data_IF_994981327546
#
_entry.id   IF_994981327546
#
_cell.length_a   1.000
_cell.length_b   1.000
_cell.length_c   1.000
_cell.angle_alpha   90.00
_cell.angle_beta   90.00
_cell.angle_gamma   90.00
#
_symmetry.space_group_name_H-M   'P 1'
#
loop_
_entity.id
_entity.type
_entity.pdbx_description
1 polymer ?
#
# COMPACT_ATOMS: atom_id res chain seq x y z
N UNK A 1 -35.49 -51.28 7.80
CA UNK A 1 -36.38 -49.81 8.18
C UNK A 1 -35.52 -48.64 9.06
N UNK A 2 -35.61 -47.51 8.33
CA UNK A 2 -35.48 -46.28 9.59
C UNK A 2 -34.13 -45.78 10.10
N UNK A 3 -32.87 -45.35 9.40
CA UNK A 3 -32.85 -43.86 9.58
C UNK A 3 -32.49 -43.56 11.05
N UNK A 4 -31.76 -42.87 11.20
CA UNK A 4 -31.13 -41.61 12.15
C UNK A 4 -29.75 -41.61 12.25
N UNK A 5 -28.73 -40.88 11.34
CA UNK A 5 -28.55 -39.24 11.09
C UNK A 5 -27.50 -39.04 12.20
N UNK A 6 -26.45 -39.16 12.13
CA UNK A 6 -25.28 -38.38 12.66
C UNK A 6 -24.45 -37.76 11.90
N UNK A 7 -24.83 -36.55 10.91
CA UNK A 7 -23.84 -35.78 10.53
C UNK A 7 -22.67 -34.92 11.39
N UNK A 8 -21.87 -34.85 12.01
CA UNK A 8 -21.05 -34.64 12.59
C UNK A 8 -20.25 -34.19 11.02
N UNK A 9 -20.42 -32.96 10.48
CA UNK A 9 -19.99 -32.26 9.43
C UNK A 9 -18.83 -31.27 9.80
N UNK A 10 -17.48 -32.29 10.29
CA UNK A 10 -15.98 -31.74 10.20
C UNK A 10 -15.56 -30.44 9.45
N UNK A 11 -16.36 -29.54 9.68
CA UNK A 11 -15.92 -28.37 8.26
C UNK A 11 -14.66 -28.41 9.15
N UNK A 12 -13.58 -28.54 8.54
CA UNK A 12 -11.97 -28.37 8.28
C UNK A 12 -12.18 -27.46 7.84
N UNK A 13 -12.48 -25.58 8.59
CA UNK A 13 -11.71 -24.44 7.72
C UNK A 13 -10.36 -24.84 7.59
N UNK A 14 -10.31 -25.27 6.05
CA UNK A 14 -8.64 -24.61 5.68
C UNK A 14 -8.30 -23.43 5.72
N UNK A 15 -8.49 -22.08 6.78
CA UNK A 15 -7.55 -21.19 6.71
C UNK A 15 -6.69 -21.28 5.31
N UNK A 16 -6.71 -21.03 4.11
CA UNK A 16 -5.24 -21.02 3.59
C UNK A 16 -4.84 -19.17 3.46
N UNK A 17 -4.03 -19.02 4.62
CA UNK A 17 -3.18 -18.06 4.55
C UNK A 17 -2.66 -18.01 3.07
N UNK A 18 -2.84 -17.12 1.97
CA UNK A 18 -2.51 -17.12 1.13
C UNK A 18 -0.76 -16.23 1.06
N UNK A 19 0.20 -16.46 1.79
CA UNK A 19 1.32 -15.89 1.86
C UNK A 19 1.94 -15.01 0.56
N UNK A 20 1.21 -13.93 0.25
CA UNK A 20 1.21 -13.12 -0.75
C UNK A 20 2.96 -12.60 -0.70
N UNK A 21 3.33 -13.33 -1.79
CA UNK A 21 4.85 -13.40 -2.03
C UNK A 21 5.98 -12.50 -1.42
N UNK A 22 5.83 -12.24 0.30
CA UNK A 22 6.86 -11.24 0.53
C UNK A 22 8.03 -10.89 -0.95
N UNK A 23 7.33 -9.53 -1.45
CA UNK A 23 8.48 -8.51 -1.99
C UNK A 23 9.83 -8.65 -0.95
N UNK A 24 10.90 -8.66 -1.71
CA UNK A 24 12.23 -8.51 -0.81
C UNK A 24 12.35 -7.02 0.57
N UNK A 25 12.67 -7.19 1.40
CA UNK A 25 12.51 -5.49 2.50
C UNK A 25 12.76 -4.73 1.51
N UNK A 26 12.52 -3.88 0.90
CA UNK A 26 13.69 -2.54 0.59
C UNK A 26 13.52 -2.05 1.40
N UNK A 27 14.57 -1.85 2.09
CA UNK A 27 14.93 -0.82 3.72
C UNK A 27 14.40 0.55 3.04
N UNK A 28 13.23 0.71 4.10
CA UNK A 28 12.65 2.15 3.93
C UNK A 28 11.23 1.89 3.54
N UNK A 29 10.49 0.64 3.41
CA UNK A 29 8.83 0.87 3.33
C UNK A 29 7.99 0.99 4.69
N UNK A 30 8.01 2.68 4.84
CA UNK A 30 6.56 2.67 5.57
C UNK A 30 5.21 1.79 5.37
N UNK A 31 4.72 1.84 6.42
CA UNK A 31 3.47 1.07 6.75
C UNK A 31 2.56 2.34 7.66
N UNK A 32 1.39 2.36 6.92
CA UNK A 32 -0.12 2.77 7.67
C UNK A 32 -0.05 2.18 9.20
N UNK A 33 0.63 2.89 10.21
CA UNK A 33 0.10 1.94 11.32
C UNK A 33 -0.97 2.13 12.41
N UNK A 34 -1.50 3.96 12.12
CA UNK A 34 -2.72 4.08 12.76
C UNK A 34 -3.16 5.32 11.76
N UNK A 35 -4.73 5.81 12.20
CA UNK A 35 -5.41 6.90 11.59
C UNK A 35 -5.82 7.15 12.81
N UNK A 36 -5.76 8.36 12.74
CA UNK A 36 -6.83 9.35 14.11
C UNK A 36 -7.60 10.55 13.32
N UNK A 37 -8.85 9.96 12.94
CA UNK A 37 -9.49 10.72 12.02
C UNK A 37 -9.88 11.65 12.73
N UNK A 38 -10.29 12.14 14.29
CA UNK A 38 -10.74 13.16 14.93
C UNK A 38 -9.70 14.31 14.66
N UNK A 39 -8.22 13.89 15.16
CA UNK A 39 -7.34 14.99 14.88
C UNK A 39 -6.95 14.97 13.22
N UNK A 40 -7.39 14.66 12.04
CA UNK A 40 -7.08 15.06 11.06
C UNK A 40 -5.41 14.16 10.20
N UNK A 41 -5.27 13.12 11.16
CA UNK A 41 -3.97 12.69 11.26
C UNK A 41 -3.23 10.69 10.95
N UNK A 42 -2.36 10.50 10.18
CA UNK A 42 -2.12 9.49 10.41
C UNK A 42 -0.48 9.07 10.90
N UNK A 43 -0.22 7.98 11.48
CA UNK A 43 1.13 6.90 11.73
C UNK A 43 1.27 6.29 11.21
N UNK A 44 2.61 6.36 10.11
CA UNK A 44 3.65 5.54 9.81
C UNK A 44 4.57 5.07 10.49
N UNK A 45 4.41 4.07 10.53
CA UNK A 45 5.93 3.36 11.24
C UNK A 45 6.81 2.16 9.71
N UNK A 46 8.22 1.87 10.03
CA UNK A 46 8.97 1.54 9.19
C UNK A 46 9.15 0.39 9.93
N UNK A 47 9.84 -0.65 9.02
CA UNK A 47 10.32 -1.97 9.82
C UNK A 47 10.94 -1.70 10.85
N UNK A 48 12.27 -0.45 11.33
CA UNK A 48 12.82 -0.45 12.18
C UNK A 48 12.13 0.07 13.76
N UNK A 49 10.67 0.14 13.70
CA UNK A 49 9.69 0.73 14.41
C UNK A 49 10.06 2.30 14.81
N UNK A 50 10.64 2.64 13.37
CA UNK A 50 10.52 4.42 13.85
C UNK A 50 9.07 4.62 12.98
N UNK A 51 8.39 5.58 14.35
CA UNK A 51 6.85 6.24 14.14
C UNK A 51 7.31 7.44 13.46
N UNK A 52 6.48 7.97 12.63
CA UNK A 52 6.57 9.39 12.05
C UNK A 52 5.08 9.28 12.08
N UNK A 53 4.45 11.08 12.37
CA UNK A 53 3.16 11.68 12.58
C UNK A 53 2.98 12.23 11.02
N UNK A 54 1.60 12.11 10.35
CA UNK A 54 1.42 13.12 9.48
C UNK A 54 0.09 13.48 9.16
N UNK A 55 0.13 14.61 9.62
CA UNK A 55 -1.11 15.49 9.38
C UNK A 55 -1.46 15.99 8.19
N UNK A 56 -2.87 16.32 7.89
CA UNK A 56 -3.37 16.43 5.95
C UNK A 56 -2.75 17.62 5.96
N UNK A 57 -2.79 17.56 4.93
CA UNK A 57 -1.61 18.41 4.52
C UNK A 57 -0.03 18.45 4.31
N UNK A 58 0.54 17.95 5.07
CA UNK A 58 1.69 17.40 5.41
C UNK A 58 1.95 16.31 4.88
N UNK A 59 3.53 16.48 4.16
CA UNK A 59 4.04 15.07 3.75
C UNK A 59 4.57 14.38 3.96
N UNK A 60 4.27 12.71 3.43
CA UNK A 60 4.92 11.42 4.00
C UNK A 60 6.16 11.43 3.98
N UNK A 61 6.52 10.31 5.00
CA UNK A 61 8.06 10.54 5.53
C UNK A 61 9.30 10.05 4.46
N UNK A 62 8.56 9.51 3.14
CA UNK A 62 9.44 9.50 1.93
C UNK A 62 9.49 10.91 0.85
N UNK A 63 8.73 11.78 1.13
CA UNK A 63 8.24 13.38 0.86
C UNK A 63 7.88 12.92 -0.66
N UNK A 64 7.64 11.86 -1.71
CA UNK A 64 6.50 11.55 -2.58
C UNK A 64 5.25 11.47 -2.63
N UNK A 65 4.73 11.88 -1.71
CA UNK A 65 2.91 11.87 -1.31
C UNK A 65 2.48 12.59 -0.08
N UNK A 66 1.42 13.72 -0.57
CA UNK A 66 1.12 14.27 0.56
C UNK A 66 -0.36 13.63 0.67
N UNK A 67 -0.38 13.50 3.05
CA UNK A 67 -2.16 13.08 3.20
C UNK A 67 -3.09 14.76 2.49
N UNK A 68 -4.22 14.18 1.65
CA UNK A 68 -5.00 15.11 1.24
C UNK A 68 -6.08 14.89 2.20
N UNK A 69 -6.58 13.87 2.52
CA UNK A 69 -7.67 13.46 3.55
C UNK A 69 -7.45 12.26 4.64
N UNK A 70 -8.74 11.88 5.41
CA UNK A 70 -8.92 10.83 5.93
C UNK A 70 -10.60 10.64 5.70
N UNK A 71 -10.80 9.57 4.97
CA UNK A 71 -12.47 8.97 4.50
C UNK A 71 -12.53 7.80 5.18
N UNK A 72 -13.71 7.63 5.86
CA UNK A 72 -14.21 6.18 5.92
C UNK A 72 -12.54 5.42 6.61
N UNK A 73 -12.10 5.83 7.70
CA UNK A 73 -11.00 5.45 8.36
C UNK A 73 -9.38 5.31 7.78
N UNK A 74 -9.53 5.58 6.48
CA UNK A 74 -8.65 5.37 5.37
C UNK A 74 -7.96 6.77 5.20
N UNK A 75 -6.48 6.33 5.05
CA UNK A 75 -5.91 7.69 4.66
C UNK A 75 -6.05 8.07 2.80
N UNK A 76 -5.96 9.11 2.28
CA UNK A 76 -5.95 9.74 0.92
C UNK A 76 -4.83 10.45 0.50
N UNK A 77 -3.73 10.32 -0.25
CA UNK A 77 -2.47 10.39 0.00
C UNK A 77 -3.19 10.97 -1.63
N UNK A 78 -1.55 11.84 -1.78
CA UNK A 78 -2.01 12.54 -3.38
C UNK A 78 -0.70 12.75 -3.76
N UNK A 79 0.13 12.02 -4.84
CA UNK A 79 1.33 12.63 -5.29
C UNK A 79 1.78 13.53 -5.47
N UNK A 80 2.58 14.29 -5.38
CA UNK A 80 3.44 15.70 -5.40
C UNK A 80 3.88 15.88 -6.40
N UNK A 81 4.66 14.83 -7.44
CA UNK A 81 4.69 14.81 -8.88
C UNK A 81 3.05 14.75 -9.66
N UNK A 82 3.05 15.30 -10.65
CA UNK A 82 2.07 15.02 -11.63
C UNK A 82 2.62 13.84 -12.66
N UNK A 83 1.92 12.13 -12.72
CA UNK A 83 2.68 11.79 -14.10
C UNK A 83 1.40 11.75 -15.11
N UNK A 84 1.90 12.54 -16.15
CA UNK A 84 1.75 12.63 -17.78
C UNK A 84 -0.22 13.25 -17.43
N UNK A 85 0.55 14.24 -16.34
CA UNK A 85 -0.41 15.86 -16.09
C UNK A 85 -1.62 15.64 -15.06
N UNK A 86 -1.54 14.00 -14.38
CA UNK A 86 -2.70 13.72 -14.19
C UNK A 86 -2.30 14.03 -12.66
N UNK A 87 -2.87 14.19 -11.55
CA UNK A 87 -2.73 13.97 -10.06
C UNK A 87 -3.43 12.27 -9.72
N UNK A 88 -2.13 11.96 -9.09
CA UNK A 88 -2.51 10.43 -8.59
C UNK A 88 -2.74 10.06 -7.61
N UNK A 89 -3.83 9.31 -6.95
CA UNK A 89 -4.34 9.60 -5.56
C UNK A 89 -4.43 8.36 -5.05
N UNK A 90 -4.03 7.95 -3.62
CA UNK A 90 -3.63 6.60 -3.10
C UNK A 90 -4.02 6.46 -2.07
N UNK A 91 -5.14 5.19 -2.00
CA UNK A 91 -5.76 4.98 -0.52
C UNK A 91 -5.42 3.70 -0.02
N UNK A 92 -4.81 4.36 1.72
CA UNK A 92 -4.16 3.55 2.65
C UNK A 92 -5.35 3.11 3.66
N UNK A 93 -5.08 1.85 4.02
CA UNK A 93 -5.54 1.65 5.35
C UNK A 93 -4.46 0.73 6.26
N UNK A 94 -5.09 0.66 7.30
CA UNK A 94 -3.84 0.12 8.54
C UNK A 94 -3.46 -1.35 7.94
N UNK A 95 -2.22 -1.08 8.33
CA UNK A 95 -1.12 -2.50 7.98
C UNK A 95 -0.74 -2.35 6.34
N UNK A 96 -1.33 -1.46 5.48
CA UNK A 96 -0.66 -1.35 3.97
C UNK A 96 0.46 -0.31 3.87
N UNK A 97 1.19 -0.64 3.01
CA UNK A 97 2.53 -0.52 2.56
C UNK A 97 2.20 1.03 1.32
N UNK A 98 3.40 2.11 2.42
CA UNK A 98 3.18 3.15 1.38
C UNK A 98 4.08 2.83 -0.11
N UNK A 99 2.99 2.63 -1.00
CA UNK A 99 4.10 3.03 -2.44
C UNK A 99 4.93 4.14 -2.43
N UNK A 100 6.13 3.49 -2.84
CA UNK A 100 6.58 4.91 -3.14
C UNK A 100 6.42 5.37 -4.34
N UNK A 101 7.55 6.61 -5.00
CA UNK A 101 6.53 7.42 -5.69
C UNK A 101 6.45 6.86 -7.12
N UNK A 102 5.20 7.55 -7.80
CA UNK A 102 5.04 6.49 -8.72
C UNK A 102 5.71 7.44 -10.16
N UNK A 103 6.30 6.86 -11.27
CA UNK A 103 7.71 7.16 -11.84
C UNK A 103 6.80 6.55 -12.77
N UNK A 104 7.11 8.17 -14.09
CA UNK A 104 7.43 7.67 -15.60
C UNK A 104 7.88 6.23 -15.87
N UNK A 105 6.92 5.55 -16.58
CA UNK A 105 7.75 4.16 -16.91
C UNK A 105 8.45 4.96 -18.26
N UNK A 106 9.60 5.49 -17.80
CA UNK A 106 10.69 5.98 -19.26
C UNK A 106 10.82 4.69 -20.38
N UNK A 107 10.27 5.35 -21.62
CA UNK A 107 9.94 4.04 -22.31
C UNK A 107 11.47 3.73 -22.67
N UNK A 108 11.51 2.30 -22.55
CA UNK A 108 13.10 1.65 -22.86
C UNK A 108 13.27 1.86 -24.47
N UNK A 109 14.30 2.41 -24.38
CA UNK A 109 15.02 3.16 -26.04
C UNK A 109 15.93 2.07 -25.96
N UNK A 110 14.49 1.09 -26.89
CA UNK A 110 15.09 -0.34 -27.94
C UNK A 110 16.41 0.43 -28.58
N UNK A 111 17.65 -0.41 -28.14
CA UNK A 111 18.90 -0.83 -28.78
C UNK A 111 18.56 -0.94 -29.69
N UNK A 112 17.79 -0.42 -30.79
CA UNK A 112 17.86 -1.51 -32.30
C UNK A 112 19.12 -0.68 -32.98
N UNK A 113 20.13 -1.19 -32.80
CA UNK A 113 21.36 -0.91 -33.20
C UNK A 113 21.64 -2.76 -33.81
N UNK A 114 20.87 -3.01 -34.70
CA UNK A 114 21.09 -3.99 -35.84
C UNK A 114 21.28 -3.21 -37.55
N UNK A 115 22.52 -2.89 -38.00
CA UNK A 115 22.25 -2.00 -39.27
C UNK A 115 23.38 -0.78 -39.58
N UNK A 116 23.92 -1.99 -40.30
CA UNK A 116 25.03 -1.10 -41.47
C UNK A 116 26.48 -0.61 -40.85
N UNK A 117 27.36 -1.84 -41.16
CA UNK A 117 28.26 -1.44 -42.06
C UNK A 117 29.20 -2.79 -42.26
#
# INVERSE_FOLDING_TARGET
MAFCRSVLGSVAALYAFSIAAASPPQAGAWALAAVAADVEAVVFADASGTMRKVAVGERTPDDAWRLSAIRDGRAVLKAERRLDGRIVEMHLTVGERLAPAPHESQPSRGDANTGNR
#
